data_IF_468002700681
#
_entry.id   IF_468002700681
#
_cell.length_a   1.000
_cell.length_b   1.000
_cell.length_c   1.000
_cell.angle_alpha   90.00
_cell.angle_beta   90.00
_cell.angle_gamma   90.00
#
_symmetry.space_group_name_H-M   'P 1'
#
loop_
_entity.id
_entity.type
_entity.pdbx_description
1 polymer ?
#
# COMPACT_ATOMS: atom_id res chain seq x y z
N UNK A 1 36.70 -49.42 -46.31
CA UNK A 1 37.27 -48.30 -45.36
C UNK A 1 36.42 -46.65 -45.64
N UNK A 2 35.12 -46.75 -45.72
CA UNK A 2 34.70 -46.25 -44.56
C UNK A 2 34.58 -44.52 -44.16
N UNK A 3 33.12 -44.45 -44.54
CA UNK A 3 32.57 -43.27 -44.83
C UNK A 3 32.94 -41.97 -43.79
N UNK A 4 33.19 -41.07 -43.38
CA UNK A 4 33.22 -40.02 -42.11
C UNK A 4 31.61 -39.72 -42.37
N UNK A 5 31.29 -39.95 -41.16
CA UNK A 5 29.70 -39.51 -41.12
C UNK A 5 29.78 -39.12 -39.45
N UNK A 6 29.43 -37.92 -39.28
CA UNK A 6 28.76 -37.67 -37.57
C UNK A 6 29.36 -36.52 -36.69
N UNK A 7 28.96 -35.16 -37.27
CA UNK A 7 29.03 -33.86 -36.48
C UNK A 7 28.14 -34.08 -35.50
N UNK A 8 28.09 -34.46 -34.41
CA UNK A 8 27.46 -34.49 -33.44
C UNK A 8 26.33 -32.86 -33.04
N UNK A 9 25.38 -32.43 -32.85
CA UNK A 9 24.90 -31.60 -32.13
C UNK A 9 24.30 -31.88 -30.93
N UNK A 10 25.30 -31.22 -30.01
CA UNK A 10 24.73 -31.97 -28.28
C UNK A 10 25.22 -31.15 -27.79
N UNK A 11 25.23 -29.50 -27.60
CA UNK A 11 25.08 -28.30 -26.77
C UNK A 11 24.75 -27.22 -26.95
N UNK A 12 22.92 -27.31 -27.62
CA UNK A 12 22.49 -26.36 -27.43
C UNK A 12 21.31 -27.03 -26.86
N UNK A 13 20.36 -28.09 -26.21
CA UNK A 13 19.59 -28.67 -25.59
C UNK A 13 19.79 -28.25 -23.78
N UNK A 14 20.76 -28.35 -23.49
CA UNK A 14 20.73 -27.99 -22.18
C UNK A 14 21.01 -26.66 -21.63
N UNK A 15 20.95 -25.28 -22.43
CA UNK A 15 20.15 -24.21 -22.57
C UNK A 15 18.49 -24.09 -22.65
N UNK A 16 17.68 -24.98 -23.62
CA UNK A 16 16.82 -24.56 -23.69
C UNK A 16 15.85 -25.45 -22.15
N UNK A 17 16.37 -26.05 -21.66
CA UNK A 17 15.59 -26.80 -20.51
C UNK A 17 15.78 -26.20 -19.47
N UNK A 18 16.75 -25.48 -19.28
CA UNK A 18 17.09 -24.61 -18.36
C UNK A 18 16.34 -23.32 -18.08
N UNK A 19 15.62 -22.97 -19.51
CA UNK A 19 15.09 -21.61 -19.25
C UNK A 19 13.29 -22.20 -19.19
N UNK A 20 12.84 -23.32 -19.97
CA UNK A 20 11.78 -23.93 -19.55
C UNK A 20 11.27 -24.22 -18.58
N UNK A 21 12.09 -24.31 -17.57
CA UNK A 21 11.85 -24.91 -16.20
C UNK A 21 11.91 -23.49 -14.94
N UNK A 22 12.82 -22.53 -15.56
CA UNK A 22 12.50 -21.80 -15.13
C UNK A 22 11.29 -20.91 -15.11
N UNK A 23 11.06 -20.80 -16.56
CA UNK A 23 9.61 -19.58 -17.26
C UNK A 23 8.74 -20.49 -16.05
N UNK A 24 8.68 -21.80 -16.68
CA UNK A 24 7.43 -22.69 -15.53
C UNK A 24 7.30 -22.54 -14.04
N UNK A 25 8.22 -22.28 -13.40
CA UNK A 25 8.41 -21.70 -12.09
C UNK A 25 7.91 -20.80 -12.12
N UNK A 26 8.70 -19.85 -12.42
CA UNK A 26 8.07 -18.45 -12.28
C UNK A 26 6.93 -18.18 -12.73
N UNK A 27 5.92 -18.53 -14.06
CA UNK A 27 4.49 -18.71 -14.01
C UNK A 27 3.54 -19.18 -13.39
N UNK A 28 4.26 -20.19 -12.29
CA UNK A 28 3.68 -20.87 -10.91
C UNK A 28 3.28 -19.96 -10.08
N UNK A 29 4.93 -19.30 -9.78
CA UNK A 29 4.75 -18.51 -8.90
C UNK A 29 3.73 -17.25 -8.36
N UNK A 30 3.79 -16.97 -9.77
CA UNK A 30 3.51 -15.43 -10.19
C UNK A 30 1.55 -16.33 -10.02
N UNK A 31 1.66 -17.34 -10.57
CA UNK A 31 -0.57 -17.61 -10.76
C UNK A 31 -1.16 -18.13 -9.02
N UNK A 32 0.27 -18.66 -8.35
CA UNK A 32 -0.13 -19.01 -6.55
C UNK A 32 -0.07 -17.43 -5.71
N UNK A 33 0.91 -16.56 -6.35
CA UNK A 33 1.20 -15.37 -5.91
C UNK A 33 -0.79 -14.60 -5.66
N UNK A 34 -0.89 -13.99 -7.62
CA UNK A 34 -2.19 -13.26 -7.31
C UNK A 34 -3.40 -14.64 -7.13
N UNK A 35 -3.47 -15.69 -7.23
CA UNK A 35 -4.39 -16.92 -6.61
C UNK A 35 -4.50 -16.67 -4.98
N UNK A 36 -3.46 -16.54 -4.10
CA UNK A 36 -3.26 -16.13 -2.93
C UNK A 36 -4.38 -15.69 -2.80
N UNK A 37 -3.22 -13.98 -3.01
CA UNK A 37 -4.11 -12.37 -3.16
C UNK A 37 -5.42 -12.69 -3.22
N UNK A 38 -6.02 -13.31 -4.25
CA UNK A 38 -7.46 -12.78 -4.64
C UNK A 38 -8.38 -13.85 -3.58
N UNK A 39 -7.41 -15.17 -3.17
CA UNK A 39 -8.52 -16.07 -2.40
C UNK A 39 -8.50 -15.02 -0.75
N UNK A 40 -7.57 -14.30 -0.36
CA UNK A 40 -7.52 -13.90 0.64
C UNK A 40 -8.29 -12.44 0.88
N UNK A 41 -8.61 -11.57 -0.59
CA UNK A 41 -9.49 -11.00 -0.79
C UNK A 41 -11.05 -11.39 -0.45
N UNK A 42 -11.35 -11.97 -1.72
CA UNK A 42 -12.55 -13.06 -1.57
C UNK A 42 -13.01 -13.51 -0.07
N UNK A 43 -12.23 -14.01 0.53
CA UNK A 43 -12.09 -14.28 2.21
C UNK A 43 -12.64 -13.44 2.86
N UNK A 44 -11.54 -12.11 2.76
CA UNK A 44 -12.09 -11.07 3.49
C UNK A 44 -13.59 -9.87 3.29
N UNK A 45 -13.79 -9.99 1.92
CA UNK A 45 -15.06 -9.36 0.92
C UNK A 45 -16.20 -10.43 1.84
N UNK A 46 -16.20 -12.16 1.80
CA UNK A 46 -16.96 -12.60 2.66
C UNK A 46 -17.67 -12.50 4.11
N UNK A 47 -16.04 -12.29 4.63
CA UNK A 47 -16.57 -11.98 5.89
C UNK A 47 -17.04 -10.10 6.27
N UNK A 48 -16.54 -9.42 5.46
CA UNK A 48 -17.35 -7.97 5.46
C UNK A 48 -18.86 -8.49 5.63
N UNK A 49 -18.75 -9.16 4.15
CA UNK A 49 -20.56 -8.96 4.00
C UNK A 49 -21.16 -9.76 5.43
N UNK A 50 -20.66 -10.83 6.20
CA UNK A 50 -21.15 -10.91 7.46
C UNK A 50 -21.20 -10.24 8.65
N UNK A 51 -20.13 -9.23 9.28
CA UNK A 51 -20.12 -8.77 10.01
C UNK A 51 -20.58 -7.29 9.49
N UNK A 52 -19.84 -5.98 10.60
CA UNK A 52 -20.09 -5.02 10.20
C UNK A 52 -19.43 -4.39 10.29
N UNK A 53 -18.14 -4.87 10.09
CA UNK A 53 -16.24 -4.27 9.86
C UNK A 53 -16.30 -3.85 8.51
N UNK A 54 -15.43 -2.37 8.80
CA UNK A 54 -15.30 -2.23 7.36
C UNK A 54 -13.85 -3.36 7.15
N UNK A 55 -13.80 -3.03 5.43
CA UNK A 55 -12.83 -4.15 4.76
C UNK A 55 -11.65 -4.01 5.01
N UNK A 56 -10.84 -3.05 5.39
CA UNK A 56 -10.35 -2.32 5.59
C UNK A 56 -9.64 -3.05 7.27
N UNK A 57 -10.26 -2.96 8.17
CA UNK A 57 -10.20 -3.56 9.31
C UNK A 57 -9.66 -5.07 9.60
N UNK A 58 -10.73 -5.75 8.56
CA UNK A 58 -10.86 -7.19 8.75
C UNK A 58 -9.31 -7.40 7.76
N UNK A 59 -9.13 -6.48 6.46
CA UNK A 59 -7.41 -6.69 5.90
C UNK A 59 -5.94 -6.48 6.96
N UNK A 60 -6.41 -5.54 7.73
CA UNK A 60 -5.14 -5.72 8.87
C UNK A 60 -5.17 -6.80 9.61
N UNK A 61 -6.37 -7.24 10.55
CA UNK A 61 -6.71 -8.40 11.23
C UNK A 61 -6.14 -9.87 10.54
N UNK A 62 -6.53 -9.74 9.10
CA UNK A 62 -6.01 -10.73 8.18
C UNK A 62 -4.32 -10.73 8.43
N UNK A 63 -3.90 -9.91 7.89
CA UNK A 63 -1.98 -9.32 7.81
C UNK A 63 -1.36 -9.65 9.37
N UNK A 64 -2.33 -9.30 10.35
CA UNK A 64 -1.63 -9.70 12.01
C UNK A 64 -2.03 -11.39 11.99
N UNK A 65 -2.89 -12.23 11.43
CA UNK A 65 -2.99 -13.40 11.65
C UNK A 65 -1.93 -14.11 10.37
N UNK A 66 -2.31 -14.07 9.57
CA UNK A 66 -0.87 -14.51 8.50
C UNK A 66 0.54 -14.09 9.39
N UNK A 67 0.71 -12.73 9.72
CA UNK A 67 2.36 -12.76 9.81
C UNK A 67 2.32 -13.32 11.03
N UNK A 68 1.74 -13.73 11.65
CA UNK A 68 1.39 -14.66 13.17
C UNK A 68 1.86 -16.28 13.38
N UNK A 69 0.55 -16.93 11.95
CA UNK A 69 0.55 -17.92 12.23
C UNK A 69 1.37 -18.51 11.18
N UNK A 70 2.25 -17.91 9.74
CA UNK A 70 2.84 -18.16 9.22
C UNK A 70 4.00 -19.31 9.71
N UNK A 71 5.26 -18.63 10.65
CA UNK A 71 6.25 -19.28 11.06
C UNK A 71 5.49 -20.90 11.57
N UNK A 72 4.83 -21.27 12.06
CA UNK A 72 4.34 -23.11 12.21
C UNK A 72 3.75 -23.46 11.24
N UNK A 73 2.86 -22.46 10.32
CA UNK A 73 2.16 -22.70 8.87
C UNK A 73 3.62 -23.29 8.27
N UNK A 74 4.58 -22.91 8.30
CA UNK A 74 5.88 -23.65 6.78
C UNK A 74 6.60 -24.78 6.85
N UNK A 75 5.58 -25.45 8.33
CA UNK A 75 6.08 -27.10 8.33
C UNK A 75 4.98 -27.97 6.99
N UNK A 76 3.85 -27.28 6.93
CA UNK A 76 2.80 -27.43 6.09
C UNK A 76 2.28 -27.04 4.77
N UNK A 77 2.79 -26.19 4.65
CA UNK A 77 2.55 -25.55 2.98
C UNK A 77 3.27 -26.16 2.02
N UNK A 78 2.82 -26.42 0.91
CA UNK A 78 3.95 -26.69 -0.63
C UNK A 78 4.97 -25.71 -1.12
N UNK A 79 5.37 -26.15 -1.59
CA UNK A 79 6.69 -25.22 -1.70
C UNK A 79 6.48 -24.09 -2.81
N UNK A 80 5.70 -24.17 -3.71
CA UNK A 80 5.28 -22.99 -4.49
C UNK A 80 4.09 -22.01 -3.46
N UNK A 81 3.60 -22.49 -2.73
CA UNK A 81 2.90 -21.61 -1.52
C UNK A 81 3.71 -20.97 -0.72
N UNK A 82 5.00 -21.45 -0.23
CA UNK A 82 5.68 -21.00 0.82
C UNK A 82 6.91 -20.00 -0.25
N UNK A 83 7.25 -19.96 -0.97
CA UNK A 83 7.83 -19.36 -1.96
C UNK A 83 6.99 -17.78 -1.85
N UNK A 84 5.86 -17.62 -2.33
CA UNK A 84 4.39 -16.38 -2.24
C UNK A 84 4.81 -16.14 -0.87
N UNK A 85 3.82 -17.16 0.26
CA UNK A 85 4.40 -16.39 1.82
C UNK A 85 5.57 -15.87 2.03
N UNK A 86 6.57 -16.25 1.65
CA UNK A 86 7.88 -15.69 1.76
C UNK A 86 8.07 -14.44 1.38
N UNK A 87 7.42 -13.89 0.11
CA UNK A 87 7.66 -12.74 -0.44
C UNK A 87 6.33 -12.14 -0.12
N UNK A 88 5.46 -12.43 0.62
CA UNK A 88 4.64 -11.27 1.38
C UNK A 88 5.14 -10.56 2.44
N UNK A 89 5.66 -11.76 2.99
CA UNK A 89 6.36 -11.07 4.29
C UNK A 89 7.67 -10.33 4.41
N UNK A 90 8.32 -10.67 3.56
CA UNK A 90 9.54 -10.57 3.17
C UNK A 90 9.66 -9.37 1.66
N UNK A 91 8.86 -8.57 1.40
CA UNK A 91 9.05 -8.14 0.23
C UNK A 91 10.42 -7.65 -0.44
N UNK A 92 10.65 -8.13 -1.72
CA UNK A 92 11.61 -7.87 -2.17
C UNK A 92 12.01 -6.64 -2.24
N UNK A 93 11.03 -5.76 -2.36
CA UNK A 93 10.76 -4.06 -2.64
C UNK A 93 10.99 -3.20 -1.68
N UNK A 94 12.05 -2.46 -1.48
CA UNK A 94 12.36 -1.42 -0.09
C UNK A 94 10.37 -1.13 -0.04
N UNK A 95 9.63 -0.36 1.14
CA UNK A 95 8.96 0.18 1.29
C UNK A 95 8.28 1.47 0.28
N UNK A 96 9.53 2.24 0.05
CA UNK A 96 9.50 3.38 -0.51
C UNK A 96 8.96 3.49 -2.19
N UNK A 97 9.47 2.15 -2.74
CA UNK A 97 9.15 1.67 -3.93
C UNK A 97 7.84 1.19 -4.64
N UNK A 98 7.26 0.72 -3.10
CA UNK A 98 5.90 0.24 -3.05
C UNK A 98 5.03 1.61 -3.71
N UNK A 99 5.43 2.10 -2.57
CA UNK A 99 4.87 4.13 -2.61
C UNK A 99 4.61 4.56 -4.10
N UNK A 100 5.89 4.61 -5.19
CA UNK A 100 6.44 4.98 -6.56
C UNK A 100 5.82 3.88 -7.38
N UNK A 101 5.18 2.98 -7.30
CA UNK A 101 4.53 2.03 -7.97
C UNK A 101 3.13 2.22 -8.13
N UNK A 102 2.67 1.89 -6.75
CA UNK A 102 1.12 2.42 -6.14
C UNK A 102 0.21 3.47 -6.27
N UNK A 103 1.65 4.78 -5.53
CA UNK A 103 0.89 5.96 -5.78
C UNK A 103 0.19 6.62 -6.88
N UNK A 104 0.69 6.06 -7.73
CA UNK A 104 0.50 7.48 -8.86
C UNK A 104 -0.90 6.86 -10.01
N UNK A 105 -0.57 5.54 -9.92
CA UNK A 105 -2.08 4.84 -10.85
C UNK A 105 -3.44 5.52 -9.44
N UNK A 106 -3.12 4.84 -7.78
CA UNK A 106 -3.93 5.54 -7.43
C UNK A 106 -4.22 6.92 -6.98
N UNK A 107 -3.38 7.86 -7.33
CA UNK A 107 -3.98 8.84 -7.41
C UNK A 107 -4.52 9.57 -8.55
N UNK A 108 -4.22 9.42 -9.92
CA UNK A 108 -4.53 9.20 -10.86
C UNK A 108 -6.13 9.00 -11.16
N UNK A 109 -6.44 7.70 -10.48
CA UNK A 109 -7.78 7.10 -10.72
C UNK A 109 -8.51 8.02 -9.89
N UNK A 110 -8.44 8.27 -8.58
CA UNK A 110 -9.11 9.17 -7.57
C UNK A 110 -9.03 10.62 -8.02
N UNK A 111 -8.03 10.97 -9.57
CA UNK A 111 -8.22 12.33 -9.60
C UNK A 111 -9.38 12.23 -11.08
N UNK A 112 -9.69 10.98 -11.54
CA UNK A 112 -10.65 10.35 -12.37
C UNK A 112 -12.27 10.49 -11.80
N UNK A 113 -11.68 10.14 -10.42
CA UNK A 113 -13.35 10.07 -10.59
C UNK A 113 -13.79 10.98 -9.62
N UNK A 114 -13.15 12.10 -9.16
CA UNK A 114 -14.09 13.33 -9.12
C UNK A 114 -14.39 14.42 -9.74
N UNK A 115 -15.38 14.67 -10.01
CA UNK A 115 -16.12 15.88 -10.57
C UNK A 115 -15.20 17.30 -10.08
N UNK A 116 -14.23 17.80 -10.88
CA UNK A 116 -14.28 18.93 -10.44
C UNK A 116 -14.69 20.23 -10.19
N UNK A 117 -15.56 20.25 -11.36
CA UNK A 117 -16.45 21.54 -11.46
C UNK A 117 -17.69 21.33 -10.79
N UNK A 118 -18.31 20.22 -9.88
CA UNK A 118 -19.31 20.11 -9.28
C UNK A 118 -18.29 20.73 -7.51
N UNK A 119 -17.33 20.70 -7.32
CA UNK A 119 -16.40 21.00 -6.18
C UNK A 119 -16.14 22.20 -5.69
N UNK A 120 -15.62 22.39 -7.14
CA UNK A 120 -15.48 24.35 -7.30
C UNK A 120 -16.26 25.45 -6.21
N UNK A 121 -17.70 24.94 -5.86
CA UNK A 121 -18.17 25.91 -5.11
C UNK A 121 -18.19 26.15 -3.69
N UNK A 122 -17.41 24.07 -3.60
CA UNK A 122 -17.02 23.83 -1.81
C UNK A 122 -16.06 23.94 -1.85
N UNK A 123 -14.93 24.70 -2.63
CA UNK A 123 -13.05 24.34 -2.52
C UNK A 123 -12.65 24.92 -1.30
N UNK A 124 -13.18 26.42 -1.29
CA UNK A 124 -12.75 27.02 0.27
C UNK A 124 -12.64 26.03 1.61
N UNK A 125 -13.86 25.38 1.69
CA UNK A 125 -14.11 24.96 2.98
C UNK A 125 -13.26 23.40 2.73
N UNK A 126 -13.37 22.76 1.66
CA UNK A 126 -12.51 21.66 1.31
C UNK A 126 -11.04 22.24 2.11
N UNK A 127 -9.87 23.05 1.06
CA UNK A 127 -8.97 23.29 1.30
C UNK A 127 -8.47 23.44 2.63
N UNK A 128 -9.88 24.58 3.54
CA UNK A 128 -9.19 24.57 4.85
C UNK A 128 -9.11 23.22 5.47
N UNK A 129 -9.97 22.40 5.59
CA UNK A 129 -10.31 21.01 6.05
C UNK A 129 -8.63 20.51 6.12
N UNK A 130 -8.56 20.01 4.42
CA UNK A 130 -7.38 19.27 4.16
C UNK A 130 -5.95 19.94 4.21
N UNK A 131 -5.91 21.49 4.24
CA UNK A 131 -4.65 21.54 5.04
C UNK A 131 -4.27 22.53 6.59
N UNK A 132 -5.59 22.75 6.67
CA UNK A 132 -5.61 23.32 8.31
C UNK A 132 -5.82 21.69 9.65
N UNK A 133 -6.60 21.30 9.20
CA UNK A 133 -6.74 19.95 9.59
C UNK A 133 -5.11 18.98 10.03
N UNK A 134 -4.19 19.01 8.52
CA UNK A 134 -3.59 18.19 8.62
C UNK A 134 -2.26 19.11 9.21
N UNK A 135 -2.28 20.17 9.46
CA UNK A 135 -1.12 21.29 9.89
C UNK A 135 -1.77 20.30 11.16
N UNK A 136 -2.56 20.66 12.29
CA UNK A 136 -3.12 20.94 13.57
C UNK A 136 -2.31 19.21 14.00
N UNK A 137 -3.11 17.78 13.10
CA UNK A 137 -2.84 16.84 13.07
C UNK A 137 -1.04 16.73 13.64
N UNK A 138 -0.64 16.75 12.42
CA UNK A 138 1.14 16.67 12.51
C UNK A 138 1.31 17.37 13.88
N UNK A 139 0.95 18.43 14.09
CA UNK A 139 2.11 19.44 14.99
C UNK A 139 1.52 18.93 16.52
N UNK A 140 0.03 18.43 16.79
CA UNK A 140 -0.56 17.73 18.05
C UNK A 140 0.04 16.47 18.15
N UNK A 141 0.14 15.78 17.16
CA UNK A 141 0.90 14.06 17.73
C UNK A 141 2.47 14.37 17.69
N UNK A 142 3.14 15.47 17.14
CA UNK A 142 4.49 15.99 17.19
C UNK A 142 4.98 16.57 18.16
N UNK A 143 3.98 17.33 19.13
CA UNK A 143 4.23 18.16 20.61
C UNK A 143 3.77 16.69 21.34
N UNK A 144 2.62 15.84 21.32
CA UNK A 144 2.65 14.86 22.09
C UNK A 144 3.49 13.63 22.15
N UNK A 145 4.21 13.24 21.26
CA UNK A 145 5.05 12.65 20.99
C UNK A 145 6.72 13.05 21.56
N UNK A 146 6.80 14.59 21.78
CA UNK A 146 8.05 15.33 22.40
C UNK A 146 8.07 15.14 23.21
N UNK A 147 6.48 15.14 23.81
CA UNK A 147 6.53 15.23 25.75
C UNK A 147 6.64 13.89 26.31
N UNK A 148 6.91 12.72 25.62
CA UNK A 148 6.84 11.58 25.63
C UNK A 148 8.76 10.79 25.20
N UNK A 149 9.04 11.67 24.88
CA UNK A 149 10.53 11.44 23.90
C UNK A 149 11.48 12.50 23.58
N UNK A 150 12.51 11.82 23.79
CA UNK A 150 13.97 12.20 23.96
C UNK A 150 14.63 12.75 22.21
N UNK A 151 13.49 12.83 21.85
CA UNK A 151 13.99 13.27 19.96
C UNK A 151 13.66 14.13 20.12
N UNK A 152 14.40 14.84 18.80
CA UNK A 152 14.22 16.09 18.51
C UNK A 152 12.84 16.79 17.79
N UNK A 153 12.06 18.11 17.56
CA UNK A 153 10.78 18.03 17.32
C UNK A 153 10.43 17.15 15.97
N UNK A 154 11.50 17.99 14.65
CA UNK A 154 11.79 16.87 13.72
C UNK A 154 10.86 15.72 13.46
N UNK A 155 11.79 15.19 14.05
CA UNK A 155 11.62 13.77 14.57
C UNK A 155 10.28 13.20 14.93
N UNK A 156 9.94 13.65 16.22
CA UNK A 156 8.28 13.40 16.27
C UNK A 156 7.67 14.30 15.39
N UNK A 157 8.00 15.09 15.01
CA UNK A 157 6.61 15.67 13.76
C UNK A 157 6.40 14.57 12.94
N UNK A 158 7.53 13.73 12.40
CA UNK A 158 7.73 12.85 11.32
C UNK A 158 5.80 11.67 10.83
N UNK A 159 6.02 11.15 12.27
CA UNK A 159 5.17 10.60 12.51
C UNK A 159 3.48 11.13 12.61
N UNK A 160 3.72 11.99 13.03
CA UNK A 160 2.36 12.90 13.46
C UNK A 160 1.89 13.22 11.49
N UNK A 161 2.97 13.75 10.74
CA UNK A 161 2.46 14.07 9.27
C UNK A 161 2.23 12.95 8.52
N UNK A 162 2.80 11.57 8.90
CA UNK A 162 2.46 10.01 8.69
C UNK A 162 0.91 9.58 8.44
N UNK A 163 0.38 9.95 9.68
CA UNK A 163 -0.94 9.60 10.37
C UNK A 163 -1.97 10.58 9.79
N UNK A 164 -1.62 11.72 9.45
CA UNK A 164 -2.72 12.66 9.21
C UNK A 164 -3.36 12.22 8.01
N UNK A 165 -3.17 11.97 7.22
CA UNK A 165 -3.61 11.21 5.72
C UNK A 165 -5.29 10.56 6.45
N UNK A 166 -6.66 10.70 5.62
CA UNK A 166 -7.64 10.02 6.21
C UNK A 166 -8.15 9.67 4.87
N UNK A 167 -8.46 8.31 4.98
CA UNK A 167 -9.60 7.77 4.53
C UNK A 167 -11.25 7.64 4.44
N UNK A 168 -11.67 8.20 3.70
CA UNK A 168 -12.93 8.59 3.74
C UNK A 168 -13.74 7.60 3.22
N UNK A 169 -13.24 6.30 2.83
CA UNK A 169 -13.79 5.19 2.07
C UNK A 169 -15.62 4.52 2.86
N UNK A 170 -14.71 4.35 4.17
CA UNK A 170 -15.85 4.05 5.44
C UNK A 170 -16.57 5.06 5.43
N UNK A 171 -16.39 6.31 5.46
CA UNK A 171 -17.42 7.38 6.46
C UNK A 171 -18.26 7.24 4.94
N UNK A 172 -17.86 7.05 4.10
CA UNK A 172 -18.63 7.53 2.68
C UNK A 172 -19.58 6.34 2.47
N UNK A 173 -19.34 5.16 2.73
CA UNK A 173 -20.18 3.85 2.80
C UNK A 173 -21.17 4.14 4.14
N UNK A 174 -20.94 4.42 4.92
CA UNK A 174 -21.75 4.92 6.13
C UNK A 174 -22.90 6.40 5.52
N UNK A 175 -22.14 7.02 5.15
CA UNK A 175 -23.15 8.12 4.37
C UNK A 175 -24.36 7.61 3.76
N UNK A 176 -23.93 7.01 2.63
CA UNK A 176 -24.86 6.18 1.38
C UNK A 176 -25.81 5.39 2.36
N UNK A 177 -25.73 4.74 3.48
CA UNK A 177 -26.60 4.30 4.16
C UNK A 177 -27.61 5.11 4.93
N UNK A 178 -27.21 6.31 4.90
CA UNK A 178 -28.56 7.03 5.64
C UNK A 178 -28.57 8.08 4.71
N UNK A 179 -28.82 7.99 3.47
CA UNK A 179 -29.19 9.15 2.29
C UNK A 179 -28.59 10.13 2.47
N UNK A 180 -27.30 10.36 2.95
CA UNK A 180 -26.17 12.21 3.88
C UNK A 180 -26.41 12.69 2.08
N UNK A 181 -26.88 14.10 2.16
CA UNK A 181 -26.73 14.77 1.30
C UNK A 181 -25.30 14.69 0.41
N UNK A 182 -25.55 14.85 -0.98
CA UNK A 182 -24.34 14.90 -1.81
C UNK A 182 -23.26 15.81 -1.41
N UNK A 183 -23.71 16.78 -0.75
CA UNK A 183 -22.74 18.06 -0.61
C UNK A 183 -21.50 17.14 0.10
N UNK A 184 -22.43 16.58 1.56
CA UNK A 184 -21.24 16.05 2.63
C UNK A 184 -20.46 15.07 1.94
N UNK A 185 -20.94 14.32 1.16
CA UNK A 185 -20.02 13.08 0.23
C UNK A 185 -18.73 13.68 -0.73
N UNK A 186 -19.33 14.75 -1.03
CA UNK A 186 -18.24 16.01 -1.76
C UNK A 186 -17.23 16.56 -1.00
N UNK A 187 -17.90 17.29 0.03
CA UNK A 187 -17.15 17.42 1.36
C UNK A 187 -15.99 16.75 1.49
N UNK A 188 -16.04 15.32 2.12
CA UNK A 188 -15.33 14.46 2.61
C UNK A 188 -14.48 13.79 1.38
N UNK A 189 -14.73 13.44 0.72
CA UNK A 189 -14.26 13.24 -0.23
C UNK A 189 -12.83 13.68 -0.77
N UNK A 190 -13.35 15.57 -1.21
CA UNK A 190 -12.28 16.77 -1.69
C UNK A 190 -11.24 16.87 -0.53
N UNK A 191 -11.69 16.42 0.57
CA UNK A 191 -10.81 16.48 1.91
C UNK A 191 -9.79 15.85 2.10
N UNK A 192 -10.32 14.33 2.16
CA UNK A 192 -8.88 13.31 1.81
C UNK A 192 -8.06 13.46 0.90
N UNK A 193 -8.90 13.92 -0.34
CA UNK A 193 -7.45 13.63 -1.71
C UNK A 193 -6.58 14.89 -1.19
N UNK A 194 -7.18 15.98 -0.35
CA UNK A 194 -6.04 17.29 -0.70
C UNK A 194 -5.35 16.91 0.27
N UNK A 195 -5.40 15.89 1.69
CA UNK A 195 -5.28 15.67 2.36
C UNK A 195 -3.65 15.19 2.85
N UNK A 196 -4.08 13.97 1.54
CA UNK A 196 -3.20 13.23 0.86
C UNK A 196 -1.69 13.91 0.46
N UNK A 197 -2.59 14.82 -0.33
CA UNK A 197 -0.90 15.34 -1.22
C UNK A 197 -0.03 16.48 -0.39
N UNK A 198 -1.02 16.66 1.26
CA UNK A 198 -0.39 17.62 1.74
C UNK A 198 0.08 16.94 2.99
N UNK A 199 -0.10 16.01 3.37
CA UNK A 199 0.76 14.65 4.60
C UNK A 199 2.09 14.40 4.02
N UNK A 200 1.81 14.37 2.56
CA UNK A 200 2.84 13.64 1.60
C UNK A 200 4.27 14.56 1.19
N UNK A 201 3.61 15.89 1.08
CA UNK A 201 4.03 17.15 1.07
C UNK A 201 5.61 17.95 2.17
N UNK A 202 4.67 17.39 3.89
CA UNK A 202 5.02 18.11 4.74
C UNK A 202 6.14 16.65 5.31
N UNK A 203 5.79 15.42 5.02
CA UNK A 203 6.43 14.29 5.06
C UNK A 203 7.82 14.51 4.46
N UNK A 204 7.42 14.72 3.15
CA UNK A 204 8.98 15.03 2.63
C UNK A 204 9.94 16.49 2.84
N UNK A 205 9.46 17.27 3.16
CA UNK A 205 10.23 18.51 3.71
C UNK A 205 10.63 18.39 5.16
N UNK A 206 9.85 17.44 6.00
CA UNK A 206 10.55 17.10 7.29
C UNK A 206 11.54 16.04 7.48
N UNK A 207 11.55 15.26 6.05
CA UNK A 207 12.33 14.18 6.03
C UNK A 207 13.56 15.04 5.30
N UNK A 208 13.68 15.95 4.56
CA UNK A 208 15.05 16.52 4.08
C UNK A 208 15.52 17.56 4.93
N UNK A 209 14.66 18.06 5.79
CA UNK A 209 15.13 18.75 6.80
C UNK A 209 16.39 18.09 7.55
N UNK A 210 15.68 16.66 8.13
CA UNK A 210 16.43 15.62 8.77
C UNK A 210 17.67 15.36 7.82
N UNK A 211 17.87 15.16 6.69
CA UNK A 211 19.15 14.44 5.71
C UNK A 211 19.54 16.19 6.04
N UNK A 212 19.41 17.18 5.87
CA UNK A 212 19.62 17.98 5.60
C UNK A 212 20.66 18.57 7.14
N UNK A 213 20.48 18.23 8.30
CA UNK A 213 21.38 18.37 9.32
C UNK A 213 22.18 17.12 9.81
N UNK A 214 21.47 15.85 9.12
CA UNK A 214 23.00 14.81 9.10
C UNK A 214 24.05 15.25 8.20
N UNK A 215 23.87 16.06 7.02
CA UNK A 215 24.90 16.23 6.65
C UNK A 215 25.89 17.33 6.91
N UNK A 216 25.22 18.32 8.08
CA UNK A 216 25.81 19.71 8.83
C UNK A 216 26.65 18.60 10.41
N UNK A 217 26.11 18.02 10.42
CA UNK A 217 26.44 17.51 11.43
C UNK A 217 28.00 16.21 11.20
#
# INVERSE_FOLDING_TARGET
MVRQKGGHPHRSALRCCHWDFQVVSLTAIILSLVGCLLMITVLVQVLAARTTLPEATLLFLAGIALGSLLPPARAITPCPVQAVLDLLIEPVLPAEAHLWVFLPPLLFQSALAIEFREMLPDLAPILLLALVAVFVATAVTGFTMQLVSDQGLVICLLPGAIIATTDPAAVIAVFREVDAPERLIRLVSGESLLNDAAAIAITGVLLAMLEGDVAAA
#
